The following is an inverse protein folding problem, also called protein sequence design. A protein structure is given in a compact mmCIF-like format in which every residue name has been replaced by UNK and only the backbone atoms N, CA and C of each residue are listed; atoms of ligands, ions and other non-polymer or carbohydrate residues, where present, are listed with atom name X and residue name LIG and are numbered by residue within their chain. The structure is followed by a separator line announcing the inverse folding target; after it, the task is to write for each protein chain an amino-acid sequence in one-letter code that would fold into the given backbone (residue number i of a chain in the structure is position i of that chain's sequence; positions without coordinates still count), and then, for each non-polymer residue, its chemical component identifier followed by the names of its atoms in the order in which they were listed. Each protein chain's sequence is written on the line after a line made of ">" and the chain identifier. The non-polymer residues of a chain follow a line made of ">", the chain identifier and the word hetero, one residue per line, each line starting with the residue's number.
data_IF_531826317839
#
_entry.id   IF_531826317839
#
_cell.length_a   1.000
_cell.length_b   1.000
_cell.length_c   1.000
_cell.angle_alpha   90.00
_cell.angle_beta   90.00
_cell.angle_gamma   90.00
#
_symmetry.space_group_name_H-M   'P 1'
#
loop_
_entity.id
_entity.type
_entity.pdbx_description
1 polymer ?
#
# COMPACT_ATOMS: atom_id res chain seq x y z
N UNK A 1 2.09 -19.08 3.86
CA UNK A 1 1.15 -18.29 5.01
C UNK A 1 0.12 -18.02 3.78
N UNK A 2 -1.46 -17.88 4.30
CA UNK A 2 -2.42 -17.07 3.25
C UNK A 2 -3.00 -15.94 3.69
N UNK A 3 -3.43 -15.48 3.03
CA UNK A 3 -3.87 -14.11 2.78
C UNK A 3 -4.95 -14.01 2.33
N UNK A 4 -6.42 -13.79 2.93
CA UNK A 4 -7.60 -13.00 2.63
C UNK A 4 -7.17 -11.77 1.21
N UNK A 5 -8.63 -12.25 0.99
CA UNK A 5 -8.75 -11.03 -0.15
C UNK A 5 -9.85 -10.17 0.02
N UNK A 6 -9.48 -8.46 0.73
CA UNK A 6 -9.78 -7.03 1.08
C UNK A 6 -11.36 -6.87 0.35
N UNK A 7 -12.35 -6.63 0.56
CA UNK A 7 -13.58 -6.01 -0.18
C UNK A 7 -14.24 -4.93 0.60
N UNK A 8 -13.68 -3.89 -0.04
CA UNK A 8 -13.90 -2.40 0.93
C UNK A 8 -15.43 -2.00 0.30
N UNK A 9 -16.01 -1.95 1.78
CA UNK A 9 -17.44 -1.55 1.34
C UNK A 9 -18.02 -0.26 2.23
N UNK A 10 -19.12 0.19 1.50
CA UNK A 10 -19.76 1.78 2.02
C UNK A 10 -20.34 1.93 3.32
N UNK A 11 -20.66 0.80 3.83
CA UNK A 11 -21.53 0.42 5.84
C UNK A 11 -21.54 -0.85 5.73
N UNK A 12 -21.61 -1.13 7.15
CA UNK A 12 -21.66 -2.65 7.68
C UNK A 12 -22.67 -2.09 8.79
N UNK A 13 -23.41 -3.49 9.16
CA UNK A 13 -24.27 -3.69 9.99
C UNK A 13 -23.58 -3.77 11.85
N UNK A 14 -23.87 -3.23 12.64
CA UNK A 14 -23.09 -3.07 13.81
C UNK A 14 -23.37 -4.02 14.63
N UNK A 15 -24.30 -5.34 14.30
CA UNK A 15 -24.36 -6.52 14.67
C UNK A 15 -23.14 -7.84 13.74
N UNK A 16 -22.23 -7.20 12.90
CA UNK A 16 -21.54 -8.22 12.81
C UNK A 16 -21.78 -8.57 11.28
N UNK A 17 -22.71 -8.83 10.91
CA UNK A 17 -23.22 -9.71 9.94
C UNK A 17 -23.11 -9.17 8.45
N UNK A 18 -22.77 -9.47 7.59
CA UNK A 18 -22.46 -9.17 6.14
C UNK A 18 -23.29 -8.67 5.54
N UNK A 19 -24.14 -7.47 5.61
CA UNK A 19 -25.10 -6.68 5.24
C UNK A 19 -24.94 -5.15 5.49
N UNK A 20 -25.49 -4.26 4.66
CA UNK A 20 -25.33 -2.77 4.97
C UNK A 20 -26.21 -2.57 6.51
N UNK A 21 -25.36 -1.43 7.11
CA UNK A 21 -26.48 -0.59 7.89
C UNK A 21 -27.43 -0.67 7.71
N UNK A 22 -28.29 -0.26 6.66
CA UNK A 22 -29.74 -0.09 6.27
C UNK A 22 -30.31 -1.38 6.46
N UNK A 23 -29.71 -2.84 6.54
CA UNK A 23 -30.09 -3.92 6.39
C UNK A 23 -29.98 -4.24 5.07
N UNK A 24 -29.55 -3.60 3.60
CA UNK A 24 -29.64 -3.61 2.39
C UNK A 24 -28.57 -4.49 2.01
N UNK A 25 -28.10 -4.62 0.64
CA UNK A 25 -26.86 -5.23 0.35
C UNK A 25 -25.74 -4.49 0.49
N UNK A 26 -24.45 -4.83 0.24
CA UNK A 26 -23.31 -4.40 0.38
C UNK A 26 -22.72 -3.71 -0.75
N UNK A 27 -22.84 -2.42 -0.31
CA UNK A 27 -22.26 -1.37 -1.47
C UNK A 27 -20.76 -1.18 -1.61
N UNK A 28 -19.98 -1.52 -2.67
CA UNK A 28 -18.95 -1.63 -2.60
C UNK A 28 -18.13 -0.55 -2.45
N UNK A 29 -17.27 -0.05 -2.08
CA UNK A 29 -16.55 1.24 -1.86
C UNK A 29 -15.22 1.44 -2.49
N UNK A 30 -14.41 0.31 -3.12
CA UNK A 30 -13.31 0.34 -3.96
C UNK A 30 -13.03 1.46 -4.87
N UNK A 31 -12.03 1.56 -5.50
CA UNK A 31 -12.00 2.66 -6.64
C UNK A 31 -10.73 1.86 -7.20
N UNK A 32 -10.50 2.48 -8.04
CA UNK A 32 -9.53 2.34 -9.32
C UNK A 32 -7.85 2.39 -8.50
N UNK A 33 -7.28 2.80 -7.59
CA UNK A 33 -6.26 2.38 -7.32
C UNK A 33 -5.91 1.09 -6.46
N UNK A 34 -7.61 0.39 -5.30
CA UNK A 34 -7.67 -0.61 -5.19
C UNK A 34 -8.16 -1.40 -6.16
N UNK A 35 -8.60 -1.46 -7.16
CA UNK A 35 -8.47 -2.40 -7.98
C UNK A 35 -7.10 -3.11 -8.60
N UNK A 36 -6.37 -2.01 -8.97
CA UNK A 36 -5.02 -1.82 -9.33
C UNK A 36 -4.16 -2.70 -8.48
N UNK A 37 -4.09 -2.21 -6.93
CA UNK A 37 -3.23 -3.21 -5.90
C UNK A 37 -4.10 -4.50 -6.02
N UNK A 38 -5.31 -4.81 -5.85
CA UNK A 38 -5.70 -6.11 -6.17
C UNK A 38 -5.35 -7.20 -7.02
N UNK A 39 -5.12 -6.45 -8.44
CA UNK A 39 -4.56 -7.02 -9.59
C UNK A 39 -2.69 -7.48 -8.95
N UNK A 40 -2.24 -6.59 -8.79
CA UNK A 40 -1.02 -6.67 -8.31
C UNK A 40 -0.49 -7.82 -7.41
N UNK A 41 -1.22 -7.75 -6.21
CA UNK A 41 -1.67 -9.04 -5.14
C UNK A 41 -1.78 -10.54 -6.26
N UNK A 42 -2.78 -10.37 -6.75
CA UNK A 42 -2.82 -11.20 -7.53
C UNK A 42 -1.75 -12.16 -7.97
N UNK A 43 -1.42 -10.76 -8.99
CA UNK A 43 -0.15 -11.44 -10.18
C UNK A 43 1.20 -12.04 -9.00
N UNK A 44 1.23 -11.73 -8.04
CA UNK A 44 2.51 -11.68 -6.85
C UNK A 44 1.67 -13.17 -6.36
N UNK A 45 0.64 -13.26 -5.72
CA UNK A 45 0.12 -14.14 -5.37
C UNK A 45 0.42 -15.79 -6.38
N UNK A 46 0.10 -15.76 -7.59
CA UNK A 46 0.16 -16.99 -8.75
C UNK A 46 1.90 -16.97 -8.57
N UNK A 47 2.42 -16.73 -8.27
CA UNK A 47 4.01 -16.97 -7.88
C UNK A 47 4.24 -17.44 -7.28
N UNK A 48 3.51 -17.06 -5.74
CA UNK A 48 3.41 -17.84 -4.44
C UNK A 48 4.68 -16.28 -3.37
N UNK A 49 4.80 -15.33 -3.74
CA UNK A 49 5.62 -14.05 -3.56
C UNK A 49 4.88 -13.06 -3.02
N UNK A 50 3.41 -13.16 -2.73
CA UNK A 50 2.60 -12.12 -2.40
C UNK A 50 3.21 -11.19 -1.40
N UNK A 51 3.81 -9.76 -1.63
CA UNK A 51 4.48 -8.80 -0.70
C UNK A 51 3.31 -8.07 0.25
N UNK A 52 2.10 -7.70 -0.31
CA UNK A 52 0.98 -6.96 0.61
C UNK A 52 0.41 -7.91 0.96
N UNK A 53 0.32 -8.30 2.11
CA UNK A 53 -0.51 -9.06 2.92
C UNK A 53 -1.49 -7.93 3.96
N UNK A 54 -2.41 -8.72 4.15
CA UNK A 54 -3.84 -7.81 5.52
C UNK A 54 -3.55 -8.71 6.55
N UNK A 55 -3.17 -8.00 7.65
CA UNK A 55 -3.37 -9.05 8.95
C UNK A 55 -4.72 -9.04 9.28
N UNK A 56 -5.83 -8.55 9.10
CA UNK A 56 -7.56 -9.05 9.31
C UNK A 56 -7.91 -10.31 9.34
N UNK A 57 -6.90 -10.90 8.11
CA UNK A 57 -7.13 -12.46 7.64
C UNK A 57 -5.95 -12.85 7.13
N UNK A 58 -5.17 -13.45 8.19
CA UNK A 58 -4.02 -13.88 7.96
C UNK A 58 -4.06 -14.94 8.69
N UNK A 59 -3.52 -16.33 7.63
CA UNK A 59 -3.28 -17.43 8.19
C UNK A 59 -1.67 -18.35 7.75
N UNK A 60 -1.25 -18.91 8.94
CA UNK A 60 0.18 -19.44 9.04
C UNK A 60 0.02 -20.70 9.82
N UNK A 61 1.15 -21.83 9.37
CA UNK A 61 1.12 -23.01 9.95
C UNK A 61 1.98 -22.93 11.22
N UNK A 62 1.36 -23.63 12.47
CA UNK A 62 2.03 -23.03 13.45
C UNK A 62 3.73 -23.16 13.65
N UNK A 63 4.01 -24.47 12.62
CA UNK A 63 5.57 -24.98 12.97
C UNK A 63 6.58 -23.93 12.65
N UNK A 64 5.95 -22.93 11.36
CA UNK A 64 6.75 -21.38 11.32
C UNK A 64 7.24 -20.90 12.34
N UNK A 65 6.69 -21.34 13.91
CA UNK A 65 7.38 -20.29 14.97
C UNK A 65 7.32 -18.73 14.56
N UNK A 66 6.75 -18.08 13.64
CA UNK A 66 6.61 -16.62 13.25
C UNK A 66 6.58 -15.61 14.65
N UNK A 67 7.79 -14.94 14.83
CA UNK A 67 7.18 -13.51 15.79
C UNK A 67 7.64 -12.38 15.35
N UNK A 68 6.43 -11.76 15.68
CA UNK A 68 6.52 -10.37 14.88
C UNK A 68 7.90 -9.13 15.94
N UNK A 69 8.48 -8.91 15.78
CA UNK A 69 9.59 -8.27 16.01
C UNK A 69 8.53 -7.01 16.88
N UNK A 70 9.03 -6.55 18.95
CA UNK A 70 8.60 -5.48 19.21
C UNK A 70 8.57 -4.33 18.83
N UNK A 71 7.84 -3.20 19.19
CA UNK A 71 8.06 -2.09 18.12
C UNK A 71 7.80 -1.58 16.63
N UNK A 72 7.70 -3.07 15.89
CA UNK A 72 7.16 -2.97 14.18
C UNK A 72 5.68 -2.52 14.32
N UNK A 73 5.01 -1.92 13.73
CA UNK A 73 3.51 -1.48 13.54
C UNK A 73 3.05 -2.44 12.21
N UNK A 74 3.52 -2.58 11.44
CA UNK A 74 3.57 -3.59 10.54
C UNK A 74 3.86 -4.77 10.41
N UNK A 75 3.28 -5.20 11.33
CA UNK A 75 3.58 -6.82 11.96
C UNK A 75 3.07 -8.03 10.87
N UNK A 76 2.42 -7.63 10.28
CA UNK A 76 1.72 -8.61 9.02
C UNK A 76 2.98 -8.46 7.96
N UNK A 77 3.30 -7.82 7.23
CA UNK A 77 4.61 -7.50 6.66
C UNK A 77 5.48 -8.06 7.31
N UNK A 78 6.40 -7.87 7.96
CA UNK A 78 7.22 -8.40 8.91
C UNK A 78 7.14 -10.02 9.08
N UNK A 79 6.11 -10.51 9.31
CA UNK A 79 5.92 -11.85 9.29
C UNK A 79 5.85 -12.36 8.07
N UNK A 80 4.73 -12.09 6.88
CA UNK A 80 5.12 -12.71 5.43
C UNK A 80 6.57 -12.95 4.90
N UNK A 81 7.38 -11.59 5.58
CA UNK A 81 9.08 -11.71 5.41
C UNK A 81 9.54 -13.04 5.86
N UNK A 82 9.30 -13.44 7.31
CA UNK A 82 9.77 -14.43 7.75
C UNK A 82 9.42 -15.38 7.43
N UNK A 83 8.01 -15.70 6.67
CA UNK A 83 7.92 -16.79 5.60
C UNK A 83 8.44 -17.12 4.61
N UNK A 84 8.81 -16.09 4.05
CA UNK A 84 9.58 -16.03 2.26
C UNK A 84 11.40 -16.07 2.82
N UNK A 85 11.83 -15.84 3.83
CA UNK A 85 12.75 -16.15 4.09
C UNK A 85 13.30 -17.49 4.47
N UNK A 86 11.59 -18.29 5.06
CA UNK A 86 12.51 -19.68 5.22
C UNK A 86 11.73 -20.55 4.28
N UNK A 87 11.95 -19.93 3.02
CA UNK A 87 11.48 -20.37 1.43
C UNK A 87 9.71 -20.81 1.28
N UNK A 88 9.31 -20.79 1.88
CA UNK A 88 7.67 -20.81 1.75
C UNK A 88 6.79 -19.64 1.21
N UNK A 89 5.97 -20.10 0.44
CA UNK A 89 5.14 -19.22 -0.72
C UNK A 89 3.87 -18.68 0.95
N UNK A 90 3.78 -17.45 0.19
CA UNK A 90 2.78 -16.51 0.74
C UNK A 90 1.56 -16.29 -0.50
N UNK A 91 0.25 -16.57 -0.21
CA UNK A 91 -0.66 -16.58 -1.56
C UNK A 91 -1.87 -15.55 -1.06
N UNK A 92 -2.85 -15.55 -2.18
CA UNK A 92 -3.93 -15.13 -1.32
C UNK A 92 -4.86 -15.50 -1.72
N UNK A 93 -5.99 -15.76 -0.85
CA UNK A 93 -7.13 -16.55 -1.05
C UNK A 93 -7.89 -15.80 -1.97
N UNK A 94 -8.69 -15.97 -3.39
CA UNK A 94 -9.72 -15.11 -3.42
C UNK A 94 -11.19 -15.40 -2.71
N UNK A 95 -11.16 -16.50 -2.50
CA UNK A 95 -12.85 -16.82 -1.57
C UNK A 95 -12.68 -16.79 -0.44
N UNK A 96 -11.56 -16.81 0.62
CA UNK A 96 -11.60 -15.95 1.85
C UNK A 96 -11.21 -14.75 2.01
N UNK A 97 -12.59 -14.17 2.00
CA UNK A 97 -13.03 -12.32 1.85
C UNK A 97 -13.08 -11.90 3.54
N UNK A 98 -12.54 -10.96 3.80
CA UNK A 98 -12.93 -10.21 4.82
C UNK A 98 -13.33 -8.21 4.21
N UNK A 99 -14.29 -7.98 5.17
CA UNK A 99 -14.79 -6.69 4.64
C UNK A 99 -14.05 -5.38 5.45
N UNK A 100 -13.75 -4.33 4.52
CA UNK A 100 -13.35 -3.36 5.31
C UNK A 100 -13.99 -1.76 4.87
N UNK A 101 -14.66 -1.36 5.99
CA UNK A 101 -15.00 0.22 6.34
C UNK A 101 -13.90 0.71 5.38
N UNK A 102 -14.17 2.01 4.52
CA UNK A 102 -13.33 3.12 4.30
C UNK A 102 -13.55 4.15 5.01
N UNK A 103 -12.79 4.79 5.71
CA UNK A 103 -12.60 5.41 6.52
C UNK A 103 -13.06 6.68 5.71
N UNK A 104 -14.48 7.83 6.17
CA UNK A 104 -14.08 8.73 5.13
C UNK A 104 -13.18 10.09 4.93
N UNK A 105 -13.42 10.68 4.13
CA UNK A 105 -13.05 12.10 3.79
C UNK A 105 -12.63 12.75 5.28
N UNK A 106 -11.31 13.02 5.54
CA UNK A 106 -11.09 13.64 6.92
C UNK A 106 -9.83 14.01 7.22
N UNK A 107 -9.64 14.22 8.63
CA UNK A 107 -8.12 13.99 9.48
C UNK A 107 -7.97 12.68 10.05
N UNK A 108 -8.77 11.75 9.92
CA UNK A 108 -9.21 10.65 10.71
C UNK A 108 -8.34 9.79 9.54
N UNK A 109 -8.40 10.07 8.26
CA UNK A 109 -8.16 8.80 7.06
C UNK A 109 -6.62 9.74 6.83
N UNK A 110 -6.43 11.05 6.96
CA UNK A 110 -5.15 11.55 6.75
C UNK A 110 -4.09 10.90 8.07
N UNK A 111 -4.47 11.03 9.23
CA UNK A 111 -4.33 9.86 10.22
C UNK A 111 -3.95 9.36 9.52
N UNK A 112 -4.49 7.90 9.48
CA UNK A 112 -4.26 6.70 9.09
C UNK A 112 -3.74 6.14 7.77
N UNK A 113 -3.55 7.01 6.45
CA UNK A 113 -2.70 6.69 5.75
C UNK A 113 -1.35 6.80 6.12
N UNK A 114 -1.48 8.11 6.65
CA UNK A 114 -0.21 8.83 7.49
C UNK A 114 0.58 7.40 8.38
N UNK A 115 -0.40 6.95 9.03
CA UNK A 115 0.47 5.52 9.80
C UNK A 115 0.87 4.43 9.26
N UNK A 116 -0.29 4.34 8.44
CA UNK A 116 -0.35 3.33 7.46
C UNK A 116 1.24 3.13 6.47
N UNK A 117 1.16 4.66 6.26
CA UNK A 117 2.71 4.86 5.26
C UNK A 117 3.99 4.74 6.33
N UNK A 118 3.86 5.24 7.47
CA UNK A 118 4.95 5.19 8.22
C UNK A 118 5.28 3.36 8.70
N UNK A 119 4.05 3.27 9.28
CA UNK A 119 4.46 1.49 9.15
C UNK A 119 5.26 0.64 8.27
N UNK A 120 4.76 1.03 6.98
CA UNK A 120 5.23 0.53 5.93
C UNK A 120 6.52 0.86 6.02
N UNK A 121 7.19 1.80 5.66
CA UNK A 121 8.71 2.36 5.53
C UNK A 121 9.41 2.01 6.74
N UNK A 122 8.86 1.72 8.07
CA UNK A 122 9.59 1.18 8.95
C UNK A 122 10.20 0.30 9.18
N UNK A 123 9.26 -0.73 8.80
CA UNK A 123 9.21 -2.29 7.90
C UNK A 123 10.27 -2.50 7.20
N UNK A 124 10.26 -1.66 5.97
CA UNK A 124 10.65 -1.88 4.64
C UNK A 124 12.22 -1.24 5.11
N UNK A 125 12.41 -0.36 5.59
CA UNK A 125 13.92 0.30 6.36
C UNK A 125 14.96 -0.49 6.93
N UNK A 126 14.11 -1.65 8.16
CA UNK A 126 14.61 -2.43 9.18
C UNK A 126 15.39 -3.60 8.30
N UNK A 127 14.46 -3.92 7.17
CA UNK A 127 14.29 -5.44 6.47
C UNK A 127 15.75 -5.55 5.63
N UNK A 128 16.51 -6.72 5.86
CA UNK A 128 17.50 -7.24 5.06
C UNK A 128 16.44 -8.61 4.10
N UNK A 129 17.30 -8.78 3.42
CA UNK A 129 16.99 -10.05 2.43
C UNK A 129 18.14 -10.91 2.71
N UNK A 130 17.40 -12.02 3.31
CA UNK A 130 18.62 -13.10 3.10
C UNK A 130 19.56 -13.31 2.26
N UNK A 131 20.92 -13.86 2.83
CA UNK A 131 21.50 -14.58 1.95
C UNK A 131 21.29 -14.94 1.18
N UNK A 132 21.37 -15.21 -0.32
CA UNK A 132 21.19 -16.44 -1.49
C UNK A 132 19.55 -15.92 -1.86
N UNK A 133 18.49 -14.70 -1.29
CA UNK A 133 17.65 -14.76 -2.05
C UNK A 133 17.71 -14.90 -3.20
N UNK A 134 16.32 -15.81 -4.46
CA UNK A 134 16.29 -15.40 -5.58
C UNK A 134 15.95 -14.00 -5.96
N UNK A 135 16.89 -13.43 -7.36
CA UNK A 135 17.04 -12.39 -7.88
C UNK A 135 15.85 -11.80 -8.26
N UNK A 136 14.45 -12.51 -8.30
CA UNK A 136 13.22 -12.01 -8.81
C UNK A 136 12.92 -11.21 -6.92
N UNK A 137 13.17 -12.34 -6.02
CA UNK A 137 12.96 -11.86 -4.73
C UNK A 137 13.93 -10.31 -4.38
N UNK A 138 14.67 -10.48 -5.02
CA UNK A 138 15.75 -9.39 -5.01
C UNK A 138 15.22 -8.13 -5.71
N UNK A 139 14.62 -8.04 -6.84
CA UNK A 139 14.13 -7.32 -7.55
C UNK A 139 13.30 -6.74 -7.27
N UNK A 140 11.95 -7.74 -7.03
CA UNK A 140 10.70 -7.17 -5.99
C UNK A 140 10.96 -6.25 -4.57
N UNK A 141 12.15 -6.55 -3.73
CA UNK A 141 11.87 -5.91 -2.71
C UNK A 141 12.71 -4.16 -2.90
N UNK A 142 13.48 -4.72 -3.93
CA UNK A 142 14.26 -3.67 -4.21
C UNK A 142 13.24 -2.55 -4.95
N UNK A 143 12.11 -3.04 -5.67
CA UNK A 143 11.20 -1.82 -6.38
C UNK A 143 10.30 -1.37 -5.70
N UNK A 144 9.86 -2.49 -4.17
CA UNK A 144 8.94 -2.01 -3.12
C UNK A 144 9.72 -0.67 -1.78
N UNK A 145 11.10 -1.53 -1.87
CA UNK A 145 11.83 -0.44 -1.34
C UNK A 145 11.83 1.02 -2.08
N UNK A 146 12.39 0.84 -3.37
CA UNK A 146 13.09 2.01 -3.63
C UNK A 146 11.58 2.99 -4.09
N UNK A 147 10.88 1.99 -4.84
CA UNK A 147 9.73 3.45 -5.69
C UNK A 147 9.15 4.02 -4.69
N UNK A 148 8.54 3.98 -3.83
CA UNK A 148 7.59 4.51 -3.15
C UNK A 148 8.55 5.71 -2.24
N UNK A 149 9.96 5.61 -2.19
CA UNK A 149 10.88 6.37 -1.53
C UNK A 149 10.87 7.17 -2.58
N UNK A 150 11.01 7.03 -3.66
CA UNK A 150 11.74 8.15 -5.09
C UNK A 150 10.28 8.81 -6.15
N UNK A 151 9.19 8.26 -5.20
CA UNK A 151 7.97 8.70 -6.28
C UNK A 151 7.92 10.19 -6.05
N UNK A 152 7.63 10.93 -4.99
CA UNK A 152 7.51 12.09 -4.77
C UNK A 152 8.56 12.90 -5.55
N UNK A 153 9.74 12.82 -5.74
CA UNK A 153 10.95 13.33 -6.26
C UNK A 153 10.74 13.07 -7.61
N UNK A 154 10.31 11.66 -8.27
CA UNK A 154 10.33 11.58 -9.34
C UNK A 154 9.08 12.23 -10.31
N UNK A 155 8.06 12.47 -9.51
CA UNK A 155 6.91 12.99 -10.03
C UNK A 155 6.88 14.91 -10.11
N UNK A 156 7.30 15.14 -9.11
CA UNK A 156 8.01 16.36 -9.20
C UNK A 156 9.01 16.88 -10.25
N UNK A 157 9.76 16.01 -10.78
CA UNK A 157 10.94 16.42 -11.72
C UNK A 157 10.35 16.12 -13.15
N UNK A 158 9.12 14.72 -13.27
CA UNK A 158 8.28 14.43 -14.49
C UNK A 158 7.57 15.77 -14.29
N UNK A 159 6.80 17.28 -13.50
CA UNK A 159 6.06 17.56 -14.23
C UNK A 159 7.24 19.00 -14.52
N UNK A 160 8.41 18.78 -13.82
CA UNK A 160 8.97 20.00 -14.24
C UNK A 160 9.73 19.90 -16.08
N UNK A 161 9.92 18.49 -16.08
CA UNK A 161 10.31 17.72 -17.43
C UNK A 161 9.69 18.05 -18.76
N UNK A 162 8.11 17.60 -18.35
CA UNK A 162 6.93 17.87 -19.58
C UNK A 162 7.13 18.87 -20.37
N UNK A 163 6.79 20.69 -19.79
CA UNK A 163 7.31 21.13 -20.90
C UNK A 163 8.30 21.51 -21.81
N UNK A 164 9.78 20.85 -21.12
CA UNK A 164 10.78 21.06 -21.79
C UNK A 164 10.71 19.57 -23.04
N UNK A 165 10.15 18.81 -22.75
CA UNK A 165 10.18 17.36 -23.43
C UNK A 165 9.39 17.86 -24.54
N UNK A 166 7.57 18.53 -24.34
CA UNK A 166 7.04 19.55 -25.26
C UNK A 166 7.64 20.55 -26.28
N UNK A 167 8.48 21.16 -25.66
CA UNK A 167 9.54 22.32 -26.47
C UNK A 167 10.36 21.53 -27.48
N UNK A 168 11.16 20.37 -26.87
CA UNK A 168 12.39 19.55 -27.51
C UNK A 168 11.25 18.97 -28.79
N UNK A 169 10.61 18.46 -28.48
CA UNK A 169 9.32 17.62 -29.51
C UNK A 169 9.01 18.39 -30.81
N UNK A 170 8.28 19.30 -30.44
CA UNK A 170 7.88 20.56 -30.90
C UNK A 170 7.71 22.25 -31.24
N UNK A 171 8.59 22.27 -30.77
CA UNK A 171 9.22 24.01 -30.47
C UNK A 171 7.96 24.39 -29.51
N UNK A 172 7.50 25.59 -29.82
CA UNK A 172 6.83 26.52 -28.81
C UNK A 172 5.11 25.63 -28.22
N UNK A 173 4.39 25.39 -29.67
CA UNK A 173 3.81 24.51 -29.38
C UNK A 173 3.11 23.58 -28.53
N UNK A 174 4.34 22.73 -28.37
CA UNK A 174 4.85 21.44 -27.96
C UNK A 174 5.33 22.26 -26.51
N UNK A 175 5.58 23.13 -26.61
CA UNK A 175 5.85 23.66 -24.75
C UNK A 175 4.75 23.86 -24.00
N UNK A 176 3.41 24.48 -24.92
CA UNK A 176 2.39 24.63 -24.43
C UNK A 176 1.45 23.70 -24.12
N UNK A 177 1.63 22.28 -24.70
CA UNK A 177 1.01 21.33 -25.01
C UNK A 177 1.44 20.48 -23.12
N UNK A 178 3.11 20.92 -23.18
CA UNK A 178 3.41 20.15 -21.87
C UNK A 178 2.95 20.93 -20.57
N UNK A 179 2.96 22.11 -20.84
CA UNK A 179 2.36 22.71 -19.68
C UNK A 179 0.58 22.79 -19.45
N UNK A 180 -0.16 22.64 -20.13
CA UNK A 180 -1.27 21.76 -19.94
C UNK A 180 -1.08 20.67 -19.82
N UNK A 181 -0.28 19.99 -19.92
CA UNK A 181 -0.56 18.08 -19.47
C UNK A 181 -0.03 18.58 -17.73
N UNK A 182 1.17 19.16 -18.01
CA UNK A 182 1.53 19.33 -16.04
C UNK A 182 0.44 20.18 -15.70
N UNK A 183 -0.52 21.05 -16.19
CA UNK A 183 -1.69 21.47 -15.26
C UNK A 183 -2.78 20.84 -14.85
N UNK A 184 -2.92 19.71 -15.76
CA UNK A 184 -4.07 18.78 -15.86
C UNK A 184 -3.23 17.97 -14.91
N UNK A 185 -2.28 17.06 -14.43
CA UNK A 185 -1.84 16.08 -13.83
C UNK A 185 -1.83 17.18 -12.49
N UNK A 186 -1.63 18.37 -12.44
CA UNK A 186 -1.57 19.31 -11.06
C UNK A 186 -2.99 19.49 -10.57
N UNK A 187 -3.90 19.58 -11.47
CA UNK A 187 -4.94 20.37 -10.96
C UNK A 187 -6.49 19.49 -10.95
N UNK A 188 -6.03 18.16 -11.76
CA UNK A 188 -7.44 17.69 -12.18
C UNK A 188 -7.25 16.26 -11.19
N UNK A 189 -8.56 15.77 -10.32
CA UNK A 189 -9.17 15.81 -9.45
C UNK A 189 -7.85 14.19 -9.17
N UNK A 190 -7.55 13.67 -10.25
CA UNK A 190 -6.73 12.46 -10.07
C UNK A 190 -5.10 12.75 -9.76
N UNK A 191 -4.97 13.75 -10.48
CA UNK A 191 -3.72 15.00 -10.16
C UNK A 191 -3.36 15.16 -8.93
N UNK A 192 -4.41 15.46 -7.79
CA UNK A 192 -4.76 16.30 -6.50
C UNK A 192 -4.58 14.54 -5.32
N UNK A 193 -5.16 13.88 -5.85
CA UNK A 193 -5.24 12.75 -5.50
C UNK A 193 -3.70 12.00 -5.15
N UNK A 194 -2.98 11.96 -6.42
CA UNK A 194 -2.03 11.46 -6.45
C UNK A 194 -0.87 12.51 -5.47
N UNK A 195 -1.01 13.63 -5.95
CA UNK A 195 0.01 14.53 -4.67
C UNK A 195 -0.34 14.45 -3.25
N UNK A 196 -1.70 14.52 -3.30
CA UNK A 196 -1.72 14.20 -1.76
C UNK A 196 -1.10 12.88 -1.23
N UNK A 197 -1.54 11.55 -1.89
CA UNK A 197 -0.43 10.18 -1.70
C UNK A 197 0.88 10.48 -1.61
N UNK A 198 1.67 11.44 -2.48
CA UNK A 198 2.94 11.90 -2.45
C UNK A 198 2.96 12.29 -1.38
N UNK A 199 2.51 13.16 -0.84
CA UNK A 199 2.80 14.48 0.55
C UNK A 199 2.77 12.70 1.33
N UNK A 200 2.08 12.49 1.73
CA UNK A 200 1.85 11.36 2.52
C UNK A 200 2.74 10.61 2.69
N UNK A 201 3.56 10.36 1.63
CA UNK A 201 4.83 9.31 1.69
C UNK A 201 5.97 10.02 2.06
N UNK A 202 6.07 11.74 1.59
CA UNK A 202 7.05 12.01 1.71
C UNK A 202 6.85 12.63 3.40
N UNK A 203 6.08 12.93 3.40
CA UNK A 203 5.62 13.20 5.00
C UNK A 203 6.51 12.15 6.61
N UNK A 204 5.74 10.84 5.63
CA UNK A 204 6.14 9.65 6.69
C UNK A 204 7.72 9.67 6.93
N UNK A 205 8.22 9.59 5.40
CA UNK A 205 9.60 9.33 5.59
C UNK A 205 10.22 10.59 6.32
N UNK A 206 9.77 11.64 6.64
CA UNK A 206 10.91 12.75 7.46
C UNK A 206 10.47 12.19 9.17
N UNK A 207 9.61 12.10 9.78
CA UNK A 207 9.63 11.14 10.71
C UNK A 207 9.72 10.28 11.48
N UNK A 208 10.34 8.84 10.76
CA UNK A 208 10.27 7.85 11.70
C UNK A 208 11.81 7.27 11.88
N UNK A 209 13.03 8.15 11.77
CA UNK A 209 13.85 7.54 12.57
C UNK A 209 14.37 7.33 13.95
N UNK A 210 13.32 7.83 14.27
CA UNK A 210 13.45 7.74 15.74
C UNK A 210 12.79 7.59 16.68
N UNK A 211 11.36 7.37 16.10
CA UNK A 211 10.42 6.86 17.10
C UNK A 211 9.65 5.62 16.63
N UNK A 212 10.15 4.90 17.82
CA UNK A 212 9.12 3.81 18.07
C UNK A 212 7.81 3.90 18.33
N UNK A 213 6.80 3.33 17.02
CA UNK A 213 5.18 3.57 16.98
C UNK A 213 4.90 2.71 18.21
N UNK A 214 4.79 3.34 19.48
CA UNK A 214 4.15 2.27 20.17
C UNK A 214 2.67 1.88 19.87
N UNK A 215 2.10 1.73 19.42
CA UNK A 215 0.71 1.09 19.23
C UNK A 215 0.98 -0.01 18.13
N UNK A 216 0.47 -1.17 18.87
CA UNK A 216 0.03 -2.54 18.06
C UNK A 216 -0.93 -2.41 17.63
N UNK A 217 -1.46 -2.83 16.24
CA UNK A 217 -2.55 -3.20 16.04
C UNK A 217 -3.69 -3.48 17.07
N UNK A 218 -4.11 -3.18 18.07
CA UNK A 218 -5.33 -3.32 18.86
C UNK A 218 -6.19 -2.74 18.22
N UNK A 219 -6.84 -3.98 17.78
CA UNK A 219 -8.20 -3.72 17.69
C UNK A 219 -8.78 -3.58 18.44
N UNK A 220 -9.61 -2.36 18.81
CA UNK A 220 -10.62 -2.30 20.23
C UNK A 220 -11.18 -3.40 20.28
N UNK A 221 -11.35 -4.87 20.92
CA UNK A 221 -12.35 -5.67 21.41
C UNK A 221 -13.57 -5.24 22.33
N UNK A 222 -14.08 -4.85 21.45
CA UNK A 222 -15.80 -4.24 21.86
C UNK A 222 -16.49 -5.73 22.55
#
# INVERSE_FOLDING_TARGET
>A
MACGSQRFVASLADDGSPRSRDGGALVPAGGLYDAWTAAVRALESRGGRLFSVHGQLLAWRRDLDLRPTPGVAADDLELMRQVRAAGRAVIKLNDARFLELKTPPGDDRASQQLRRARAYFQVIGRCRLPAGAPLLDRAQFALYRSVPALAPAAAGLALMLLPGLGLAWRGVPGLGLGMALAALLRYAPIGRRLANLLSVIAASRKGDAAHTLPDRWEMPRR
#
